data_IF_279072865226
#
_entry.id   IF_279072865226
#
_cell.length_a   1.000
_cell.length_b   1.000
_cell.length_c   1.000
_cell.angle_alpha   90.00
_cell.angle_beta   90.00
_cell.angle_gamma   90.00
#
_symmetry.space_group_name_H-M   'P 1'
#
loop_
_entity.id
_entity.type
_entity.pdbx_description
1 polymer ?
#
# COMPACT_ATOMS: atom_id res chain seq x y z
N UNK A 1 16.32 -13.71 18.53
CA UNK A 1 15.27 -14.85 18.11
C UNK A 1 15.48 -14.31 16.47
N UNK A 2 15.64 -15.72 15.81
CA UNK A 2 15.29 -15.93 14.11
C UNK A 2 14.03 -16.12 14.27
N UNK A 3 13.80 -14.83 13.35
CA UNK A 3 12.05 -14.68 12.91
C UNK A 3 11.87 -15.90 12.44
N UNK A 4 11.22 -17.32 12.42
CA UNK A 4 10.76 -17.97 12.10
C UNK A 4 9.86 -17.30 10.62
N UNK A 5 9.28 -17.42 9.55
CA UNK A 5 8.92 -17.41 8.71
C UNK A 5 7.74 -17.90 8.39
N UNK A 6 6.69 -17.51 8.63
CA UNK A 6 5.21 -18.64 8.47
C UNK A 6 4.63 -18.19 7.46
N UNK A 7 4.74 -19.04 6.54
CA UNK A 7 4.20 -19.41 5.18
C UNK A 7 2.58 -19.21 5.26
N UNK A 8 1.81 -19.75 5.97
CA UNK A 8 0.37 -19.68 5.88
C UNK A 8 -0.15 -18.37 6.65
N UNK A 9 0.16 -17.85 7.64
CA UNK A 9 0.03 -16.08 7.36
C UNK A 9 0.26 -15.49 6.66
N UNK A 10 1.61 -15.36 6.00
CA UNK A 10 1.84 -14.90 4.80
C UNK A 10 0.88 -15.00 3.70
N UNK A 11 0.40 -16.30 3.36
CA UNK A 11 -1.08 -16.84 1.94
C UNK A 11 -1.92 -15.70 2.66
N UNK A 12 -2.15 -15.93 4.07
CA UNK A 12 -3.76 -15.33 4.50
C UNK A 12 -4.18 -13.64 4.25
N UNK A 13 -2.60 -13.15 4.71
CA UNK A 13 -2.70 -11.91 4.94
C UNK A 13 -2.70 -11.11 3.43
N UNK A 14 -1.67 -11.71 2.52
CA UNK A 14 -1.53 -11.30 0.82
C UNK A 14 -3.48 -11.62 0.07
N UNK A 15 -3.45 -12.44 0.96
CA UNK A 15 -5.36 -12.84 0.48
C UNK A 15 -5.80 -11.86 0.66
N UNK A 16 -5.91 -11.48 2.34
CA UNK A 16 -7.25 -10.21 2.68
C UNK A 16 -6.42 -8.94 1.90
N UNK A 17 -5.67 -8.76 1.56
CA UNK A 17 -5.20 -7.35 0.68
C UNK A 17 -5.68 -7.71 -0.47
N UNK A 18 -5.48 -8.61 -1.37
CA UNK A 18 -6.12 -8.72 -2.75
C UNK A 18 -7.70 -8.87 -2.47
N UNK A 19 -8.34 -8.69 -1.45
CA UNK A 19 -9.57 -8.68 -1.22
C UNK A 19 -10.34 -9.89 -1.70
N UNK A 20 -9.72 -11.43 -1.71
CA UNK A 20 -10.05 -12.75 -2.09
C UNK A 20 -10.62 -13.29 -0.92
N UNK A 21 -12.18 -13.93 -1.10
CA UNK A 21 -12.04 -14.92 -0.18
C UNK A 21 -11.79 -16.37 -0.11
N UNK A 22 -11.97 -17.04 1.07
CA UNK A 22 -10.78 -18.47 1.11
C UNK A 22 -11.55 -19.24 -0.34
N UNK A 23 -12.84 -19.31 0.06
CA UNK A 23 -13.75 -20.30 -0.94
C UNK A 23 -12.94 -19.76 -2.61
N UNK A 24 -13.06 -18.86 -2.54
CA UNK A 24 -12.15 -18.52 -4.29
C UNK A 24 -10.96 -18.87 -4.76
N UNK A 25 -10.39 -18.90 -3.03
CA UNK A 25 -8.75 -19.36 -3.59
C UNK A 25 -8.73 -21.16 -3.46
N UNK A 26 -9.93 -21.32 -2.90
CA UNK A 26 -9.69 -23.00 -2.65
C UNK A 26 -10.28 -23.92 -3.61
N UNK A 27 -11.19 -23.17 -4.34
CA UNK A 27 -11.94 -23.36 -5.87
C UNK A 27 -10.83 -23.28 -6.89
N UNK A 28 -10.07 -22.41 -7.29
CA UNK A 28 -9.01 -22.47 -8.06
C UNK A 28 -7.75 -23.48 -8.04
N UNK A 29 -7.35 -23.56 -6.74
CA UNK A 29 -6.23 -24.88 -6.32
C UNK A 29 -7.16 -26.02 -6.25
N UNK A 30 -8.23 -26.21 -6.69
CA UNK A 30 -9.31 -27.52 -6.96
C UNK A 30 -9.26 -28.39 -5.46
N UNK A 31 -8.98 -27.70 -4.14
CA UNK A 31 -9.71 -27.91 -2.57
C UNK A 31 -10.60 -27.75 -1.94
N UNK A 32 -11.23 -28.44 -0.83
CA UNK A 32 -11.85 -27.43 0.07
C UNK A 32 -11.74 -26.58 0.68
N UNK A 33 -12.66 -25.23 0.89
CA UNK A 33 -12.41 -24.03 2.21
C UNK A 33 -11.49 -24.80 3.18
N UNK A 34 -11.87 -26.01 4.03
CA UNK A 34 -11.76 -26.26 5.19
C UNK A 34 -10.07 -26.63 4.56
N UNK A 35 -9.69 -27.42 3.75
CA UNK A 35 -8.19 -27.69 3.40
C UNK A 35 -7.33 -26.47 3.47
N UNK A 36 -8.13 -25.50 2.74
CA UNK A 36 -7.12 -24.19 2.17
C UNK A 36 -7.28 -23.46 3.45
N UNK A 37 -8.34 -23.31 4.45
CA UNK A 37 -7.53 -22.67 5.92
C UNK A 37 -6.80 -23.62 6.69
N UNK A 38 -6.86 -24.68 6.63
CA UNK A 38 -5.36 -25.53 7.16
C UNK A 38 -4.40 -24.85 6.59
N UNK A 39 -3.98 -24.69 5.60
CA UNK A 39 -2.98 -24.27 4.64
C UNK A 39 -2.56 -22.47 5.42
N UNK A 40 -3.60 -21.87 5.38
CA UNK A 40 -3.37 -20.37 5.92
C UNK A 40 -3.22 -20.21 7.51
N UNK A 41 -3.01 -21.44 7.85
CA UNK A 41 -2.93 -21.71 9.20
C UNK A 41 -1.59 -22.67 9.77
N UNK A 42 -0.87 -22.88 8.83
CA UNK A 42 0.42 -24.01 8.65
C UNK A 42 1.62 -23.20 8.88
N UNK A 43 2.06 -23.26 9.90
CA UNK A 43 3.62 -22.53 9.51
C UNK A 43 4.86 -22.98 8.23
N UNK A 44 4.41 -23.73 8.17
CA UNK A 44 5.19 -24.32 6.66
C UNK A 44 4.22 -24.83 5.40
N UNK A 45 4.07 -24.54 4.55
CA UNK A 45 3.27 -25.25 2.93
C UNK A 45 4.37 -26.03 1.96
N UNK A 46 4.14 -26.80 1.35
CA UNK A 46 4.63 -27.14 -0.11
C UNK A 46 4.96 -26.18 -0.45
N UNK A 47 6.05 -26.08 -1.74
CA UNK A 47 6.73 -24.93 -2.29
C UNK A 47 5.69 -25.37 -3.47
N UNK A 48 5.09 -26.57 -4.24
CA UNK A 48 4.34 -26.41 -5.62
C UNK A 48 3.07 -25.94 -5.15
N UNK A 49 1.97 -25.91 -3.50
CA UNK A 49 1.10 -25.25 -3.37
C UNK A 49 1.57 -23.33 -3.07
N UNK A 50 2.38 -23.28 -2.74
CA UNK A 50 3.39 -22.05 -2.37
C UNK A 50 3.14 -21.28 -4.24
N UNK A 51 3.71 -21.90 -4.99
CA UNK A 51 3.43 -21.70 -6.51
C UNK A 51 2.41 -21.33 -7.21
N UNK A 52 1.16 -22.10 -7.05
CA UNK A 52 -0.20 -22.66 -7.10
C UNK A 52 -0.92 -20.98 -6.53
N UNK A 53 -0.72 -20.96 -5.41
CA UNK A 53 -1.51 -19.45 -4.65
C UNK A 53 -0.44 -18.45 -5.17
N UNK A 54 0.52 -18.51 -5.87
CA UNK A 54 1.50 -17.20 -6.16
C UNK A 54 0.85 -16.84 -7.37
N UNK A 55 0.48 -17.93 -8.30
CA UNK A 55 -0.27 -17.76 -9.99
C UNK A 55 -1.64 -16.94 -9.13
N UNK A 56 -2.57 -18.13 -8.23
CA UNK A 56 -4.02 -17.00 -7.93
C UNK A 56 -4.00 -15.67 -7.55
N UNK A 57 -2.76 -15.43 -6.88
CA UNK A 57 -1.91 -14.25 -6.33
C UNK A 57 -1.87 -13.34 -7.46
N UNK A 58 -1.34 -13.45 -8.56
CA UNK A 58 -0.79 -12.84 -9.62
C UNK A 58 0.21 -12.20 -8.54
N UNK A 59 0.97 -12.63 -7.99
CA UNK A 59 2.30 -12.39 -7.65
C UNK A 59 3.78 -13.45 -7.40
N UNK A 60 4.67 -13.20 -7.22
CA UNK A 60 6.02 -14.38 -7.67
C UNK A 60 5.91 -15.35 -6.35
N UNK A 61 6.00 -16.16 -6.34
CA UNK A 61 6.06 -17.13 -5.29
C UNK A 61 7.20 -16.55 -3.92
N UNK A 62 8.58 -15.66 -4.25
CA UNK A 62 9.40 -14.77 -3.40
C UNK A 62 8.19 -13.82 -2.54
N UNK A 63 7.37 -13.73 -3.12
CA UNK A 63 6.81 -12.55 -2.46
C UNK A 63 6.04 -13.51 -0.96
N UNK A 64 5.44 -14.25 -1.59
CA UNK A 64 4.91 -15.04 -0.38
C UNK A 64 5.77 -15.42 0.49
N UNK A 65 7.45 -15.82 0.42
CA UNK A 65 8.34 -16.40 1.31
C UNK A 65 9.00 -15.47 1.78
N UNK A 66 9.23 -14.08 1.31
CA UNK A 66 9.95 -13.22 1.60
C UNK A 66 8.93 -12.15 2.62
N UNK A 67 7.64 -12.28 2.44
CA UNK A 67 6.44 -11.60 3.07
C UNK A 67 6.70 -10.55 4.08
N UNK A 68 6.48 -9.82 4.40
CA UNK A 68 7.26 -9.70 6.11
C UNK A 68 5.87 -7.95 6.09
N UNK A 69 5.29 -8.35 6.68
CA UNK A 69 3.87 -7.76 6.76
C UNK A 69 4.52 -6.25 7.22
N UNK A 70 5.20 -6.01 8.43
CA UNK A 70 5.93 -4.59 8.28
C UNK A 70 6.84 -4.12 7.42
N UNK A 71 7.04 -4.58 6.74
CA UNK A 71 7.57 -4.12 5.30
C UNK A 71 6.81 -3.36 4.54
N UNK A 72 5.66 -4.35 4.17
CA UNK A 72 4.75 -4.04 3.19
C UNK A 72 3.77 -2.20 3.85
N UNK A 73 3.79 -2.88 4.88
CA UNK A 73 2.95 -1.24 5.83
C UNK A 73 4.50 -0.17 5.74
N UNK A 74 5.31 -0.31 5.91
CA UNK A 74 6.83 0.19 5.94
C UNK A 74 6.39 0.78 3.95
N UNK A 75 6.26 0.48 3.04
CA UNK A 75 5.98 0.54 1.79
C UNK A 75 4.78 1.87 1.43
N UNK A 76 4.15 1.62 2.24
CA UNK A 76 2.97 2.40 2.53
C UNK A 76 3.01 3.67 3.30
N UNK A 77 3.97 3.30 4.39
CA UNK A 77 3.88 5.15 5.19
C UNK A 77 5.56 5.31 5.03
N UNK A 78 6.43 4.54 4.10
CA UNK A 78 7.43 5.38 3.43
C UNK A 78 7.59 5.79 1.94
N UNK A 79 6.04 5.78 1.32
CA UNK A 79 5.87 6.99 0.28
C UNK A 79 4.50 7.84 1.32
N UNK A 80 4.68 8.02 2.54
CA UNK A 80 4.32 9.59 3.42
C UNK A 80 5.77 9.72 4.04
N UNK A 81 6.86 9.18 4.41
CA UNK A 81 7.93 9.89 5.08
C UNK A 81 9.06 9.52 4.12
N UNK A 82 9.74 8.72 3.53
CA UNK A 82 11.21 8.63 2.27
C UNK A 82 11.00 9.27 1.14
N UNK A 83 10.86 10.52 1.17
CA UNK A 83 11.60 11.57 0.70
C UNK A 83 13.08 10.83 0.16
N UNK A 84 13.46 9.90 -0.12
CA UNK A 84 15.26 10.40 0.18
C UNK A 84 15.47 9.06 -1.31
N UNK A 85 15.16 9.51 -2.53
CA UNK A 85 15.89 8.62 -3.63
C UNK A 85 17.17 8.56 -3.69
N UNK A 86 17.85 6.92 -3.70
CA UNK A 86 18.83 6.82 -4.28
C UNK A 86 19.25 7.29 -5.37
N UNK A 87 20.42 8.50 -5.91
CA UNK A 87 20.69 8.90 -6.79
C UNK A 87 21.14 8.55 -8.12
N UNK A 88 19.88 7.07 -8.27
CA UNK A 88 20.68 6.94 -9.93
C UNK A 88 18.87 6.27 -10.94
N UNK A 89 17.74 6.82 -10.35
CA UNK A 89 16.76 6.63 -11.32
C UNK A 89 15.82 7.29 -11.62
N UNK A 90 16.35 7.37 -13.28
CA UNK A 90 15.90 8.17 -14.29
C UNK A 90 14.23 7.72 -14.40
N UNK A 91 13.56 7.81 -13.58
CA UNK A 91 12.19 8.08 -13.66
C UNK A 91 11.69 9.58 -13.91
N UNK A 92 10.93 9.85 -14.86
CA UNK A 92 10.10 11.24 -14.84
C UNK A 92 9.46 11.02 -14.18
N UNK A 93 9.83 10.93 -12.52
CA UNK A 93 8.91 11.50 -11.31
C UNK A 93 8.30 13.01 -11.66
N UNK A 94 6.82 12.82 -12.09
CA UNK A 94 5.92 14.12 -12.01
C UNK A 94 5.91 14.17 -10.17
N UNK A 95 6.81 14.89 -10.09
CA UNK A 95 6.77 14.97 -8.05
C UNK A 95 5.26 15.65 -7.89
N UNK A 96 4.12 15.10 -7.26
CA UNK A 96 3.11 15.58 -7.17
C UNK A 96 3.26 15.45 -5.63
N UNK A 97 3.70 17.16 -4.90
CA UNK A 97 4.20 17.86 -3.53
C UNK A 97 2.74 18.03 -3.09
N UNK A 98 2.52 17.04 -1.93
CA UNK A 98 0.60 17.79 -1.64
C UNK A 98 1.13 18.80 -1.07
N UNK A 99 2.36 19.21 -0.02
CA UNK A 99 2.71 20.46 0.57
C UNK A 99 2.85 21.31 -0.60
N UNK A 100 3.42 21.50 -1.19
CA UNK A 100 3.38 22.62 -2.11
C UNK A 100 1.64 23.04 -3.07
N UNK A 101 0.76 22.53 -2.97
CA UNK A 101 -0.65 22.28 -3.31
C UNK A 101 -1.26 22.99 -1.91
N UNK A 102 -0.56 22.60 -0.75
CA UNK A 102 -1.52 23.54 0.47
C UNK A 102 -0.67 24.65 0.49
N UNK A 103 0.75 24.89 -0.06
CA UNK A 103 0.94 26.12 0.45
C UNK A 103 0.58 27.44 -0.86
N UNK A 104 0.26 26.84 -2.01
CA UNK A 104 -0.71 27.48 -3.18
C UNK A 104 -1.67 27.67 -2.64
N UNK A 105 -2.70 26.65 -1.93
CA UNK A 105 -3.84 27.28 -1.64
C UNK A 105 -3.77 28.16 -0.64
N UNK A 106 -3.01 28.21 0.08
CA UNK A 106 -2.60 29.04 1.77
C UNK A 106 -2.12 30.59 0.47
N UNK A 107 -1.85 30.41 -0.43
CA UNK A 107 -1.06 31.82 -0.76
C UNK A 107 -2.36 32.30 -1.33
N UNK A 108 -3.58 31.51 -2.41
CA UNK A 108 -4.69 32.00 -3.19
C UNK A 108 -5.52 32.44 -1.52
N UNK A 109 -5.42 31.84 -0.68
CA UNK A 109 -6.14 32.53 0.51
C UNK A 109 -5.82 34.05 1.14
N UNK A 110 -5.00 33.88 1.11
CA UNK A 110 -3.99 35.42 1.71
C UNK A 110 -4.33 36.02 0.88
N UNK A 111 -4.38 35.77 -0.38
CA UNK A 111 -4.78 36.79 -1.44
C UNK A 111 -5.82 37.10 -1.50
N UNK A 112 -7.23 36.45 -1.21
CA UNK A 112 -8.40 36.84 -1.11
C UNK A 112 -8.55 37.37 -0.18
N UNK A 113 -7.94 37.53 0.93
CA UNK A 113 -8.34 37.90 2.13
C UNK A 113 -8.22 39.57 1.97
N UNK A 114 -6.74 39.52 1.57
CA UNK A 114 -6.02 41.21 1.28
C UNK A 114 -7.44 41.84 0.13
N UNK A 115 -7.78 41.23 -0.85
CA UNK A 115 -8.52 41.95 -1.63
C UNK A 115 -9.80 42.05 -1.33
N UNK A 116 -10.28 41.28 -0.25
CA UNK A 116 -11.58 41.84 0.35
C UNK A 116 -11.68 43.03 1.41
N UNK A 117 -10.42 43.01 2.32
CA UNK A 117 -10.03 44.20 2.63
C UNK A 117 -9.64 45.63 2.13
N UNK A 118 -9.00 45.10 0.89
CA UNK A 118 -8.86 46.30 -0.27
C UNK A 118 -10.41 46.96 -0.01
N UNK A 119 -11.19 46.16 -0.94
CA UNK A 119 -12.51 46.35 -1.26
C UNK A 119 -13.11 47.13 -0.18
N UNK A 120 -13.35 46.52 1.16
CA UNK A 120 -13.57 46.95 2.27
C UNK A 120 -13.20 48.67 2.54
N UNK A 121 -11.96 48.45 2.49
CA UNK A 121 -11.65 50.09 2.66
C UNK A 121 -12.18 50.64 1.67
N UNK A 122 -12.29 50.66 0.39
CA UNK A 122 -12.48 51.12 -0.46
C UNK A 122 -14.14 51.88 -0.39
N UNK A 123 -15.00 50.65 0.10
CA UNK A 123 -16.25 51.28 0.63
C UNK A 123 -16.82 52.06 1.95
N UNK A 124 -15.30 52.03 2.91
CA UNK A 124 -15.35 52.68 4.04
C UNK A 124 -14.98 54.23 3.55
N UNK A 125 -14.41 54.61 2.32
CA UNK A 125 -14.31 55.54 1.88
C UNK A 125 -14.54 56.66 1.35
N UNK A 126 -16.36 56.43 1.20
CA UNK A 126 -17.05 57.30 0.45
C UNK A 126 -17.95 57.19 1.88
#
# INVERSE_FOLDING_TARGET
MEKTVRIGPNIKFIRNLKGLKQEAVAIELGITQAEYSLIENSDSVDDQIIVQVAQIFNVTPEVIKEFNENQAFYSIENKVENNKISENSHGIHQVFSPIEKVVELYERLLTSEREKIEILKSQNTK
#
